data_IF_856950015981
#
_entry.id   IF_856950015981
#
_cell.length_a   1.000
_cell.length_b   1.000
_cell.length_c   1.000
_cell.angle_alpha   90.00
_cell.angle_beta   90.00
_cell.angle_gamma   90.00
#
_symmetry.space_group_name_H-M   'P 1'
#
loop_
_entity.id
_entity.type
_entity.pdbx_description
1 polymer ?
#
# COMPACT_ATOMS: atom_id res chain seq x y z
N UNK A 1 10.96 -10.81 1.85
CA UNK A 1 10.60 -9.56 3.18
C UNK A 1 9.78 -10.05 4.10
N UNK A 2 9.56 -11.14 4.16
CA UNK A 2 9.10 -11.93 5.56
C UNK A 2 9.48 -11.70 6.43
N UNK A 3 10.79 -11.72 6.71
CA UNK A 3 11.97 -11.87 7.56
C UNK A 3 12.01 -10.37 8.04
N UNK A 4 12.16 -9.41 7.12
CA UNK A 4 12.18 -8.46 7.90
C UNK A 4 10.97 -7.25 8.64
N UNK A 5 9.71 -7.91 7.97
CA UNK A 5 8.80 -7.12 8.58
C UNK A 5 8.63 -7.74 10.00
N UNK A 6 8.61 -9.23 9.66
CA UNK A 6 8.70 -9.60 11.51
C UNK A 6 9.58 -10.04 12.22
N UNK A 7 10.86 -9.39 11.97
CA UNK A 7 12.28 -9.09 12.81
C UNK A 7 11.41 -7.36 13.32
N UNK A 8 10.97 -6.79 12.40
CA UNK A 8 10.58 -5.50 12.78
C UNK A 8 9.33 -5.83 13.87
N UNK A 9 8.85 -6.61 14.30
CA UNK A 9 7.39 -6.45 15.14
C UNK A 9 6.12 -6.28 14.27
N UNK A 10 6.33 -6.43 12.92
CA UNK A 10 4.52 -6.35 12.37
C UNK A 10 4.26 -7.41 12.20
N UNK A 11 2.81 -7.01 11.93
CA UNK A 11 1.85 -8.26 11.96
C UNK A 11 1.29 -8.17 10.66
N UNK A 12 0.54 -9.60 10.06
CA UNK A 12 -0.12 -9.31 8.90
C UNK A 12 -1.17 -9.65 9.71
N UNK A 13 -1.97 -8.45 8.39
CA UNK A 13 -3.54 -8.20 8.88
C UNK A 13 -4.18 -9.92 8.68
N UNK A 14 -4.20 -10.47 8.48
CA UNK A 14 -4.55 -12.04 8.30
C UNK A 14 -4.50 -12.82 8.85
N UNK A 15 -3.55 -12.45 10.00
CA UNK A 15 -3.25 -13.33 11.31
C UNK A 15 -4.54 -12.77 11.97
N UNK A 16 -5.41 -12.09 11.81
CA UNK A 16 -6.44 -10.98 12.62
C UNK A 16 -7.30 -11.36 11.42
N UNK A 17 -7.70 -10.88 10.84
CA UNK A 17 -8.74 -10.86 9.98
C UNK A 17 -8.29 -11.96 8.38
N UNK A 18 -8.54 -13.46 8.42
CA UNK A 18 -7.72 -14.11 7.84
C UNK A 18 -8.36 -14.06 6.08
N UNK A 19 -10.24 -13.85 6.22
CA UNK A 19 -10.38 -13.33 4.81
C UNK A 19 -10.28 -12.11 4.15
N UNK A 20 -9.53 -11.30 4.93
CA UNK A 20 -9.88 -9.70 4.84
C UNK A 20 -9.44 -9.62 3.38
N UNK A 21 -10.24 -8.99 2.08
CA UNK A 21 -9.47 -8.56 1.07
C UNK A 21 -8.46 -7.64 0.86
N UNK A 22 -7.75 -8.15 0.47
CA UNK A 22 -6.12 -7.33 -0.28
C UNK A 22 -6.25 -7.43 -1.64
N UNK A 23 -5.72 -6.23 -2.07
CA UNK A 23 -5.16 -5.55 -3.77
C UNK A 23 -4.19 -5.03 -3.76
N UNK A 24 -2.98 -5.68 -3.07
CA UNK A 24 -1.96 -4.95 -2.52
C UNK A 24 -0.74 -5.04 -4.09
N UNK A 25 -1.13 -4.16 -4.80
CA UNK A 25 -0.03 -4.30 -6.04
C UNK A 25 0.62 -3.66 -6.40
N UNK A 26 1.41 -3.12 -5.41
CA UNK A 26 3.19 -2.73 -5.60
C UNK A 26 4.05 -3.94 -5.48
N UNK A 27 3.34 -5.37 -5.46
CA UNK A 27 4.14 -6.94 -5.69
C UNK A 27 4.48 -6.87 -6.76
N UNK A 28 3.63 -6.44 -7.75
CA UNK A 28 3.39 -6.84 -9.14
C UNK A 28 3.50 -6.06 -10.11
N UNK A 29 3.48 -5.71 -11.35
CA UNK A 29 3.71 -4.77 -12.29
C UNK A 29 2.22 -3.93 -12.67
N UNK A 30 1.06 -4.54 -12.37
CA UNK A 30 -0.27 -3.73 -12.06
C UNK A 30 -0.46 -2.41 -10.77
N UNK A 31 0.47 -1.73 -11.38
CA UNK A 31 0.29 -0.90 -10.04
C UNK A 31 1.06 0.69 -11.45
N UNK A 32 1.24 1.84 -10.81
CA UNK A 32 1.80 3.45 -11.31
C UNK A 32 3.09 3.22 -12.08
N UNK A 33 3.64 2.26 -11.32
CA UNK A 33 5.50 2.53 -11.75
C UNK A 33 5.64 1.27 -12.99
N UNK A 34 4.65 0.74 -12.87
CA UNK A 34 4.55 -0.97 -13.94
C UNK A 34 5.70 -1.97 -13.82
N UNK A 35 6.74 -2.07 -12.76
CA UNK A 35 7.01 -2.86 -12.02
C UNK A 35 7.09 -3.63 -10.71
N UNK A 36 7.37 -4.59 -10.17
CA UNK A 36 7.41 -4.34 -8.72
C UNK A 36 8.27 -3.56 -7.63
N UNK A 37 7.67 -2.67 -7.34
CA UNK A 37 8.47 -2.25 -6.15
C UNK A 37 9.72 -2.24 -4.99
N UNK A 38 10.48 -2.02 -4.87
CA UNK A 38 11.62 -2.37 -3.81
C UNK A 38 10.54 -2.14 -2.57
N UNK A 39 10.70 -3.92 -1.92
CA UNK A 39 10.28 -3.62 -0.95
C UNK A 39 9.37 -4.68 -0.58
N UNK A 40 8.16 -4.80 -1.42
CA UNK A 40 7.39 -5.53 -1.50
C UNK A 40 7.57 -6.71 -2.12
N UNK A 41 8.20 -7.91 -1.41
CA UNK A 41 8.27 -8.97 -1.79
C UNK A 41 7.34 -9.87 -2.32
N UNK A 42 5.78 -9.34 -1.63
CA UNK A 42 4.69 -10.40 -1.68
C UNK A 42 3.72 -9.25 -1.43
N UNK A 43 2.28 -9.93 -2.05
CA UNK A 43 1.03 -9.17 -1.53
C UNK A 43 0.16 -9.29 -0.45
N UNK A 44 1.24 -8.89 0.48
CA UNK A 44 1.15 -8.95 2.36
C UNK A 44 0.75 -7.49 2.79
N UNK A 45 -0.15 -7.24 3.80
CA UNK A 45 -0.24 -6.03 4.28
C UNK A 45 0.01 -6.16 6.14
N UNK A 46 1.39 -5.35 5.94
CA UNK A 46 2.26 -5.47 7.38
C UNK A 46 1.56 -4.26 7.75
N UNK A 47 1.27 -4.40 9.59
CA UNK A 47 0.63 -3.24 10.17
C UNK A 47 1.27 -3.75 11.35
N UNK A 48 2.11 -2.50 12.40
CA UNK A 48 1.78 -2.55 14.01
C UNK A 48 0.96 -3.03 14.59
N UNK A 49 0.68 -3.88 15.81
CA UNK A 49 -0.35 -4.57 16.16
C UNK A 49 -1.28 -4.06 16.77
N UNK A 50 -1.27 -2.71 17.39
CA UNK A 50 -2.34 -1.92 17.32
C UNK A 50 -3.01 -1.21 16.18
N UNK A 51 -2.89 -1.31 15.32
CA UNK A 51 -3.16 -0.57 14.17
C UNK A 51 -3.78 -1.74 13.58
N UNK A 52 -3.44 -3.28 13.45
CA UNK A 52 -4.09 -4.20 13.15
C UNK A 52 -5.39 -4.12 13.61
N UNK A 53 -4.82 -4.43 15.57
CA UNK A 53 -6.32 -4.43 16.01
C UNK A 53 -7.76 -3.90 16.07
N UNK A 54 -6.87 -2.31 15.65
CA UNK A 54 -8.28 -1.21 15.00
C UNK A 54 -8.55 -1.73 14.00
N UNK A 55 -7.84 -2.15 12.81
CA UNK A 55 -8.48 -2.39 11.70
C UNK A 55 -9.45 -3.35 11.61
N UNK A 56 -8.82 -4.67 13.03
CA UNK A 56 -10.17 -5.51 12.65
C UNK A 56 -11.38 -5.29 13.39
N UNK A 57 -11.51 -4.25 14.58
CA UNK A 57 -12.74 -3.62 15.36
C UNK A 57 -13.49 -3.18 14.03
N UNK A 58 -12.85 -2.09 13.12
CA UNK A 58 -13.73 -1.42 11.86
C UNK A 58 -14.08 -3.02 10.89
N UNK A 59 -13.18 -3.73 10.66
CA UNK A 59 -14.03 -4.40 9.69
C UNK A 59 -15.14 -5.63 10.19
N UNK A 60 -14.69 -5.76 11.77
CA UNK A 60 -16.32 -6.57 12.88
C UNK A 60 -16.97 -5.35 12.51
N UNK A 61 -17.16 -3.85 13.02
CA UNK A 61 -18.42 -3.25 12.78
C UNK A 61 -18.89 -3.29 11.45
N UNK A 62 -18.28 -3.29 10.20
CA UNK A 62 -18.51 -2.66 8.79
C UNK A 62 -19.23 -4.36 8.78
N UNK A 63 -19.39 -5.32 8.70
CA UNK A 63 -19.66 -6.68 8.61
C UNK A 63 -20.96 -6.77 9.54
N UNK A 64 -21.46 -5.99 10.53
CA UNK A 64 -22.91 -6.19 10.76
C UNK A 64 -23.70 -5.36 10.04
N UNK A 65 -22.96 -4.56 9.21
CA UNK A 65 -23.81 -3.56 8.41
C UNK A 65 -23.64 -3.92 6.99
N UNK A 66 -23.10 -5.37 6.72
CA UNK A 66 -23.40 -5.78 5.23
C UNK A 66 -21.71 -6.00 4.58
N UNK A 67 -21.27 -4.70 5.37
CA UNK A 67 -20.33 -4.18 4.28
C UNK A 67 -18.64 -4.96 4.57
N UNK A 68 -17.60 -4.78 3.91
CA UNK A 68 -16.15 -5.42 4.30
C UNK A 68 -15.55 -4.16 3.81
N UNK A 69 -14.03 -4.44 4.22
CA UNK A 69 -12.77 -3.70 3.74
C UNK A 69 -12.56 -4.29 2.30
N UNK A 70 -11.77 -3.47 2.13
CA UNK A 70 -10.57 -3.81 1.00
C UNK A 70 -9.14 -3.06 1.12
N UNK A 71 -8.24 -3.14 1.16
CA UNK A 71 -7.04 -3.04 1.46
C UNK A 71 -5.93 -3.05 -0.21
N UNK A 72 -5.56 -2.11 0.01
CA UNK A 72 -4.75 -1.33 -1.34
C UNK A 72 -2.89 -1.25 -0.98
N UNK A 73 -2.97 -0.58 0.42
CA UNK A 73 -1.83 -0.61 1.14
C UNK A 73 -1.45 -0.76 2.13
N UNK A 74 -0.57 -0.95 2.91
CA UNK A 74 -0.16 -0.74 4.49
C UNK A 74 1.16 -0.41 4.87
N UNK A 75 2.18 -1.42 5.23
CA UNK A 75 3.32 -1.21 5.49
C UNK A 75 4.42 -0.57 4.38
N UNK A 76 5.08 0.42 3.68
CA UNK A 76 5.47 0.77 2.82
C UNK A 76 6.75 0.78 3.15
N UNK A 77 8.10 0.05 2.94
CA UNK A 77 9.23 0.48 3.42
C UNK A 77 10.04 1.64 2.74
N UNK A 78 10.87 2.90 3.27
CA UNK A 78 11.67 3.64 2.69
C UNK A 78 12.10 3.77 1.75
N UNK A 79 12.72 2.15 1.06
CA UNK A 79 12.98 1.83 -0.37
C UNK A 79 12.01 1.89 -1.20
N UNK A 80 10.74 1.48 -0.76
CA UNK A 80 9.56 1.94 -1.59
C UNK A 80 9.41 2.88 -2.35
N UNK A 81 9.44 4.25 -1.05
CA UNK A 81 9.22 5.49 -1.40
C UNK A 81 10.55 6.43 -2.10
N UNK A 82 11.35 5.55 -2.27
CA UNK A 82 12.74 6.10 -2.84
C UNK A 82 12.15 5.88 -4.28
N UNK A 83 12.06 4.30 -4.44
CA UNK A 83 11.73 3.67 -5.58
C UNK A 83 10.59 4.55 -5.96
N UNK A 84 9.53 4.84 -5.60
CA UNK A 84 8.81 6.03 -6.03
C UNK A 84 8.78 7.45 -6.82
N UNK A 85 9.93 8.35 -6.02
CA UNK A 85 10.89 9.21 -6.10
C UNK A 85 11.05 8.93 -7.13
N UNK A 86 12.41 8.36 -7.39
CA UNK A 86 13.13 7.34 -8.71
C UNK A 86 12.33 7.66 -9.94
N UNK A 87 11.51 7.14 -9.79
CA UNK A 87 10.19 7.15 -11.16
C UNK A 87 9.69 7.93 -11.34
N UNK A 88 9.35 9.12 -10.13
CA UNK A 88 9.10 10.61 -10.66
C UNK A 88 9.94 11.07 -11.18
N UNK A 89 10.94 11.00 -11.18
CA UNK A 89 12.37 11.69 -11.88
C UNK A 89 12.74 11.08 -13.33
N UNK A 90 12.30 9.98 -13.61
CA UNK A 90 12.11 9.89 -14.53
C UNK A 90 11.18 10.27 -15.58
N UNK A 91 11.33 11.27 -16.52
CA UNK A 91 10.13 12.05 -16.98
C UNK A 91 9.84 10.99 -18.52
N UNK A 92 10.71 10.35 -18.83
CA UNK A 92 10.85 9.53 -20.24
C UNK A 92 10.08 8.33 -20.14
N UNK A 93 9.49 7.76 -18.81
CA UNK A 93 9.24 6.45 -18.62
C UNK A 93 7.26 6.86 -18.52
N UNK A 94 6.54 7.19 -19.31
CA UNK A 94 5.22 7.62 -19.31
C UNK A 94 4.37 6.11 -19.53
N UNK A 95 4.75 5.22 -19.74
CA UNK A 95 4.22 4.20 -19.88
C UNK A 95 2.56 3.52 -18.93
N UNK A 96 2.38 3.91 -18.26
CA UNK A 96 1.56 3.99 -17.28
C UNK A 96 0.80 4.96 -16.92
N UNK A 97 0.90 6.53 -17.40
CA UNK A 97 0.24 7.59 -17.56
C UNK A 97 -1.13 7.61 -18.06
N UNK A 98 -1.58 6.57 -19.12
CA UNK A 98 -3.17 7.03 -19.63
C UNK A 98 -4.12 6.05 -18.99
N UNK A 99 -3.35 5.59 -17.94
CA UNK A 99 -4.28 4.86 -16.79
C UNK A 99 -4.06 4.91 -15.43
N UNK A 100 -3.14 5.43 -14.93
CA UNK A 100 -3.07 6.39 -13.44
C UNK A 100 -3.07 7.98 -13.42
N UNK A 101 -2.78 8.58 -14.39
CA UNK A 101 -2.53 9.65 -14.48
C UNK A 101 -2.51 10.37 -15.94
N UNK A 102 -4.00 10.13 -16.75
CA UNK A 102 -4.04 10.65 -17.57
C UNK A 102 -4.11 11.95 -17.76
N UNK A 103 -4.23 12.75 -16.88
CA UNK A 103 -4.61 14.03 -16.75
C UNK A 103 -3.38 15.15 -16.13
N UNK A 104 -2.38 14.55 -15.70
CA UNK A 104 -1.39 14.99 -15.24
C UNK A 104 0.06 15.34 -15.59
N UNK A 105 0.73 15.67 -15.14
CA UNK A 105 2.37 16.11 -15.71
C UNK A 105 2.93 14.95 -14.58
N UNK A 106 3.58 14.13 -14.91
CA UNK A 106 4.50 12.97 -14.29
C UNK A 106 5.10 14.09 -12.91
N UNK A 107 5.75 15.19 -12.97
CA UNK A 107 6.07 16.25 -12.02
C UNK A 107 5.31 15.89 -11.35
N UNK A 108 4.04 16.72 -11.19
CA UNK A 108 2.58 16.92 -10.60
C UNK A 108 2.60 15.77 -9.54
N UNK A 109 2.74 14.69 -9.79
CA UNK A 109 2.79 13.36 -8.52
C UNK A 109 4.12 14.27 -7.41
N UNK A 110 4.97 14.43 -7.43
CA UNK A 110 5.34 14.78 -6.63
C UNK A 110 4.75 16.54 -5.49
N UNK A 111 5.08 15.52 -4.30
CA UNK A 111 4.29 16.54 -3.31
C UNK A 111 2.87 16.59 -3.19
N UNK A 112 2.52 16.04 -4.37
CA UNK A 112 0.32 15.55 -3.94
C UNK A 112 0.32 14.41 -3.50
N UNK A 113 0.69 13.48 -4.62
CA UNK A 113 0.63 11.87 -4.62
C UNK A 113 1.68 11.32 -4.13
N UNK A 114 2.80 11.67 -4.33
CA UNK A 114 4.08 11.09 -3.50
C UNK A 114 4.84 11.85 -3.14
N UNK A 115 4.82 11.61 -1.50
CA UNK A 115 5.72 11.81 -0.58
C UNK A 115 7.17 11.97 -0.50
N UNK A 116 8.14 12.74 -0.48
CA UNK A 116 9.59 11.45 -0.39
C UNK A 116 9.79 11.14 1.34
N UNK A 117 8.51 11.52 1.98
CA UNK A 117 8.84 10.56 3.13
C UNK A 117 6.89 10.18 3.27
N UNK A 118 6.85 8.80 3.78
CA UNK A 118 5.36 8.44 3.96
C UNK A 118 5.24 8.45 5.16
N UNK A 119 3.58 8.52 5.83
CA UNK A 119 3.05 7.75 6.57
C UNK A 119 3.20 6.02 6.56
N UNK A 120 2.65 5.62 5.64
CA UNK A 120 3.28 4.25 5.82
C UNK A 120 3.90 3.56 5.68
N UNK A 121 5.16 3.96 5.91
CA UNK A 121 6.89 3.86 6.78
C UNK A 121 6.47 3.55 8.07
N UNK A 122 5.36 3.99 8.67
CA UNK A 122 5.37 3.80 10.45
C UNK A 122 4.74 2.76 10.41
N UNK A 123 3.82 1.76 9.55
CA UNK A 123 3.18 0.75 9.47
C UNK A 123 2.06 0.88 10.38
N UNK A 124 1.50 2.09 10.20
CA UNK A 124 -0.14 2.60 10.96
C UNK A 124 -0.83 3.34 10.22
N UNK A 125 -0.95 3.27 8.69
CA UNK A 125 -1.65 4.08 8.16
C UNK A 125 -1.72 2.79 7.00
N UNK A 126 -3.09 2.79 6.13
CA UNK A 126 -3.95 2.06 5.77
C UNK A 126 -4.27 2.88 4.89
N UNK A 127 -4.29 2.33 3.50
CA UNK A 127 -5.11 2.75 1.88
C UNK A 127 -5.95 1.55 1.62
N UNK A 128 -7.57 2.19 1.59
CA UNK A 128 -8.47 1.12 1.51
C UNK A 128 -9.79 1.68 1.14
N UNK A 129 -11.08 0.91 0.71
CA UNK A 129 -12.32 1.09 0.22
C UNK A 129 -13.52 0.36 0.74
N UNK A 130 -14.51 0.33 0.98
CA UNK A 130 -15.65 -0.42 1.16
C UNK A 130 -16.03 -1.17 -0.26
N UNK A 131 -16.09 -2.76 0.53
CA UNK A 131 -16.94 -3.68 -0.49
C UNK A 131 -18.49 -3.62 -0.01
N UNK A 132 -19.57 -3.90 -0.96
CA UNK A 132 -20.66 -4.18 -0.38
C UNK A 132 -21.10 -5.41 -0.70
#
# INVERSE_FOLDING_TARGET
MPGAAIQAGLVDIRERVPDITVDLRYAGHDNFVGAPIDGYAAARCWLRAPAAEALQRVEASLRAEGMRLRLFDCYRPARAVRHFVRWVGDEADQRSKPQYYPNLDKRALLGGYIAPVSGHSRAATVDLTLLD
#
